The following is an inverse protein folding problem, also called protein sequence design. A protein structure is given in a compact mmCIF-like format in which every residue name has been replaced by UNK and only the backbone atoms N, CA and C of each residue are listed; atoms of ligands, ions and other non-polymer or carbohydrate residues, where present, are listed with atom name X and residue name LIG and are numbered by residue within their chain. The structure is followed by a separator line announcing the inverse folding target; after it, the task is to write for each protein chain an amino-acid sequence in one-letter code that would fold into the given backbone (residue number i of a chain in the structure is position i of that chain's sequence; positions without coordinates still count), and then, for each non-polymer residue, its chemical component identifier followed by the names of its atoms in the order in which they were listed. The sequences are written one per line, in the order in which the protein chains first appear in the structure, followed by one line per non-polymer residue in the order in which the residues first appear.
data_IF_170054125004
#
_entry.id   IF_170054125004
#
_cell.length_a   1.000
_cell.length_b   1.000
_cell.length_c   1.000
_cell.angle_alpha   90.00
_cell.angle_beta   90.00
_cell.angle_gamma   90.00
#
_symmetry.space_group_name_H-M   'P 1'
#
loop_
_entity.id
_entity.type
_entity.pdbx_description
1 polymer ?
#
# COMPACT_ATOMS: atom_id res chain seq x y z
N UNK A 1 -15.69 -17.17 23.00
CA UNK A 1 -14.69 -16.04 22.68
C UNK A 1 -15.07 -15.63 21.32
N UNK A 2 -15.11 -14.30 21.14
CA UNK A 2 -15.20 -14.05 19.75
C UNK A 2 -14.13 -13.82 18.98
N UNK A 3 -13.95 -14.88 18.18
CA UNK A 3 -12.46 -14.86 17.17
C UNK A 3 -12.81 -13.93 16.23
N UNK A 4 -13.46 -12.82 15.75
CA UNK A 4 -13.18 -11.53 15.60
C UNK A 4 -12.37 -10.53 16.02
N UNK A 5 -12.52 -10.75 17.63
CA UNK A 5 -11.51 -9.57 18.33
C UNK A 5 -10.32 -10.16 18.34
N UNK A 6 -10.06 -11.24 18.27
CA UNK A 6 -8.58 -11.66 18.14
C UNK A 6 -7.74 -11.43 16.89
N UNK A 7 -8.83 -11.18 15.90
CA UNK A 7 -8.20 -11.13 14.84
C UNK A 7 -7.88 -9.42 14.16
N UNK A 8 -8.66 -8.77 14.88
CA UNK A 8 -8.62 -7.21 14.70
C UNK A 8 -7.77 -6.87 15.42
N UNK A 9 -7.36 -7.11 17.19
CA UNK A 9 -6.16 -7.51 17.97
C UNK A 9 -4.92 -7.83 17.35
N UNK A 10 -4.94 -8.83 16.85
CA UNK A 10 -3.58 -9.05 15.89
C UNK A 10 -2.94 -8.18 14.54
N UNK A 11 -3.91 -7.41 13.76
CA UNK A 11 -3.90 -6.63 12.86
C UNK A 11 -3.31 -5.40 13.55
N UNK A 12 -3.87 -4.95 14.20
CA UNK A 12 -3.45 -3.57 14.97
C UNK A 12 -2.11 -3.83 15.45
N UNK A 13 -1.98 -4.72 16.32
CA UNK A 13 0.08 -5.58 16.80
C UNK A 13 0.96 -5.21 15.75
N UNK A 14 0.32 -5.97 14.55
CA UNK A 14 1.57 -5.87 13.74
C UNK A 14 1.38 -4.65 12.99
N UNK A 15 0.54 -3.56 12.83
CA UNK A 15 0.53 -2.63 11.99
C UNK A 15 1.62 -1.56 12.82
N UNK A 16 1.19 -1.77 14.56
CA UNK A 16 1.91 -0.71 15.53
C UNK A 16 3.59 -1.18 15.19
N UNK A 17 3.84 -2.57 15.10
CA UNK A 17 5.03 -3.03 15.25
C UNK A 17 5.65 -2.81 13.97
N UNK A 18 5.31 -3.30 12.78
CA UNK A 18 5.77 -2.58 11.26
C UNK A 18 5.58 -1.71 10.30
N UNK A 19 4.49 -1.18 10.83
CA UNK A 19 3.60 -0.09 10.02
C UNK A 19 5.01 0.75 10.45
N UNK A 20 4.47 2.03 9.17
CA UNK A 20 5.47 2.95 9.08
C UNK A 20 4.38 4.22 8.92
N UNK A 21 4.89 5.37 8.66
CA UNK A 21 3.64 6.43 8.40
C UNK A 21 3.43 6.73 7.20
N UNK A 22 2.44 7.34 6.57
CA UNK A 22 2.47 7.43 4.88
C UNK A 22 1.32 8.32 4.83
N UNK A 23 1.31 9.66 3.83
CA UNK A 23 0.28 10.11 3.36
C UNK A 23 -0.61 9.24 2.54
N UNK A 24 -1.69 8.94 2.63
CA UNK A 24 -2.54 8.80 1.27
C UNK A 24 -3.68 9.68 0.80
N UNK A 25 -3.59 10.16 -0.43
CA UNK A 25 -4.12 10.97 -0.73
C UNK A 25 -5.23 10.42 -2.33
N UNK A 26 -6.16 10.29 -1.97
CA UNK A 26 -7.86 11.05 -3.12
C UNK A 26 -7.24 11.44 -4.40
N UNK A 27 -7.19 10.54 -5.11
CA UNK A 27 -7.15 11.49 -6.60
C UNK A 27 -8.67 12.07 -7.18
N UNK A 28 -9.68 11.47 -6.69
CA UNK A 28 -11.23 12.71 -7.11
C UNK A 28 -11.27 13.05 -6.02
N UNK A 29 -10.82 13.25 -4.90
CA UNK A 29 -11.48 14.45 -3.37
C UNK A 29 -10.15 15.27 -3.09
N UNK A 30 -9.29 14.52 -4.17
CA UNK A 30 -7.89 15.06 -2.90
C UNK A 30 -7.59 15.46 -1.60
N UNK A 31 -8.80 14.61 -0.89
CA UNK A 31 -8.61 14.03 0.25
C UNK A 31 -7.51 13.34 0.91
N UNK A 32 -6.61 13.95 1.67
CA UNK A 32 -5.44 13.11 2.17
C UNK A 32 -5.38 12.34 3.33
N UNK A 33 -5.44 12.03 3.95
CA UNK A 33 -5.26 11.08 5.36
C UNK A 33 -3.68 10.37 5.74
N UNK A 34 -2.98 11.16 7.14
CA UNK A 34 -2.39 10.45 7.58
C UNK A 34 -2.30 9.01 8.13
N UNK A 35 -1.62 7.98 7.81
CA UNK A 35 -1.99 6.65 8.49
C UNK A 35 -0.63 6.00 9.00
N UNK A 36 -1.02 4.98 9.46
CA UNK A 36 0.05 4.19 9.67
C UNK A 36 -0.09 2.75 8.49
N UNK A 37 0.69 2.50 7.69
CA UNK A 37 0.26 1.17 6.74
C UNK A 37 2.41 0.33 6.83
N UNK A 38 1.61 -0.63 6.46
CA UNK A 38 2.63 -1.58 6.17
C UNK A 38 3.20 -1.88 4.67
N UNK A 39 4.38 -1.41 4.42
CA UNK A 39 4.94 -1.28 3.26
C UNK A 39 6.12 -2.34 3.18
N UNK A 40 6.14 -2.97 1.99
CA UNK A 40 6.93 -4.35 1.61
C UNK A 40 7.28 -4.35 0.01
N UNK A 41 9.02 -4.30 -0.32
CA UNK A 41 8.96 -4.68 -1.67
C UNK A 41 9.13 -6.12 -1.98
N UNK A 42 8.25 -7.26 -2.43
CA UNK A 42 8.17 -8.19 -3.19
C UNK A 42 9.02 -8.74 -4.43
N UNK A 43 9.57 -9.59 -3.92
CA UNK A 43 10.55 -10.22 -5.77
C UNK A 43 9.45 -10.92 -6.20
N UNK A 44 9.11 -11.00 -7.41
CA UNK A 44 8.69 -11.54 -8.07
C UNK A 44 9.52 -12.65 -9.42
N UNK A 45 9.87 -13.36 -9.67
CA UNK A 45 10.32 -14.13 -10.63
C UNK A 45 9.66 -14.31 -11.63
N UNK A 46 9.81 -13.35 -12.97
CA UNK A 46 9.37 -13.67 -14.50
C UNK A 46 9.82 -14.16 -15.18
N UNK A 47 9.58 -15.18 -15.77
CA UNK A 47 10.53 -15.72 -17.11
C UNK A 47 10.09 -14.77 -18.11
N UNK A 48 10.69 -13.73 -18.70
CA UNK A 48 10.98 -12.92 -19.61
C UNK A 48 11.45 -14.18 -20.88
N UNK A 49 10.80 -14.96 -21.81
CA UNK A 49 11.02 -15.46 -23.41
C UNK A 49 11.99 -16.45 -23.19
N UNK A 50 12.67 -17.10 -22.47
CA UNK A 50 13.11 -18.53 -22.34
C UNK A 50 14.24 -18.82 -21.74
N UNK A 51 14.93 -17.47 -21.65
CA UNK A 51 16.54 -17.60 -20.55
C UNK A 51 17.20 -16.74 -20.09
N UNK A 52 16.27 -15.94 -19.20
CA UNK A 52 16.74 -14.86 -18.21
C UNK A 52 15.87 -14.88 -17.16
N UNK A 53 16.46 -15.18 -15.72
CA UNK A 53 15.12 -15.14 -14.82
C UNK A 53 15.24 -13.21 -14.47
N UNK A 54 14.36 -12.69 -14.62
CA UNK A 54 14.47 -11.40 -14.35
C UNK A 54 13.53 -10.63 -13.16
N UNK A 55 14.47 -10.55 -11.67
CA UNK A 55 13.79 -10.25 -11.14
C UNK A 55 13.22 -8.66 -10.97
N UNK A 56 11.43 -8.79 -10.69
CA UNK A 56 10.99 -7.66 -10.55
C UNK A 56 10.48 -7.04 -9.12
N UNK A 57 11.18 -6.08 -8.56
CA UNK A 57 10.69 -5.49 -7.49
C UNK A 57 9.19 -5.05 -7.76
N UNK A 58 8.53 -5.51 -6.66
CA UNK A 58 7.16 -5.40 -6.73
C UNK A 58 6.77 -4.73 -5.16
N UNK A 59 6.49 -3.20 -5.15
CA UNK A 59 5.89 -2.71 -4.14
C UNK A 59 5.04 -2.65 -3.37
N UNK A 60 4.75 -2.85 -2.44
CA UNK A 60 3.08 -3.73 -1.75
C UNK A 60 2.62 -2.75 -0.77
N UNK A 61 1.81 -2.03 -0.34
CA UNK A 61 1.04 -1.34 0.80
C UNK A 61 0.31 -2.19 1.64
N UNK A 62 -0.18 -2.36 2.40
CA UNK A 62 -1.32 -3.01 3.63
C UNK A 62 -1.91 -2.24 3.65
N UNK A 63 -3.08 -1.56 4.04
CA UNK A 63 -3.88 -0.41 4.28
C UNK A 63 -5.04 -0.87 4.65
N UNK A 64 -5.72 -0.56 6.20
CA UNK A 64 -6.75 -0.52 6.59
C UNK A 64 -8.00 0.28 5.68
N UNK A 65 -8.85 -0.18 5.72
CA UNK A 65 -9.77 1.00 5.60
C UNK A 65 -9.96 1.99 5.85
N UNK A 66 -10.43 1.86 7.26
CA UNK A 66 -11.04 2.70 8.36
C UNK A 66 -9.93 4.14 8.22
N UNK A 67 -8.72 3.58 8.35
CA UNK A 67 -8.10 4.44 8.22
C UNK A 67 -7.85 6.07 7.00
N UNK A 68 -8.75 5.27 6.18
CA UNK A 68 -8.42 6.18 4.79
C UNK A 68 -10.08 6.30 4.72
N UNK A 69 -10.77 6.22 5.37
CA UNK A 69 -12.48 7.33 5.91
C UNK A 69 -13.67 5.73 5.11
N UNK A 70 -13.18 5.24 5.13
CA UNK A 70 -14.21 3.47 5.14
C UNK A 70 -14.47 3.69 3.96
N UNK A 71 -14.05 4.04 2.52
CA UNK A 71 -14.18 3.87 1.28
C UNK A 71 -12.89 3.11 0.72
N UNK A 72 -13.24 2.11 0.06
CA UNK A 72 -12.16 1.21 -1.43
C UNK A 72 -11.13 2.00 -1.58
N UNK A 73 -9.78 1.79 -1.63
CA UNK A 73 -8.79 2.46 -2.23
C UNK A 73 -9.25 2.03 -4.00
N UNK A 74 -8.75 2.93 -4.82
CA UNK A 74 -8.59 3.77 -6.13
C UNK A 74 -7.40 3.23 -6.66
N UNK A 75 -7.51 3.51 -7.87
CA UNK A 75 -6.10 3.19 -9.11
C UNK A 75 -6.23 4.54 -9.30
N UNK A 76 -4.60 5.22 -8.78
CA UNK A 76 -4.26 6.42 -9.57
C UNK A 76 -4.14 7.26 -7.89
N UNK A 77 -5.04 6.67 -6.87
CA UNK A 77 -4.92 7.40 -5.58
C UNK A 77 -3.45 7.49 -5.42
N UNK A 78 -2.80 8.85 -4.94
CA UNK A 78 -1.18 8.97 -4.71
C UNK A 78 -1.00 8.67 -3.03
N UNK A 79 0.26 7.71 -2.97
CA UNK A 79 0.74 7.61 -1.79
C UNK A 79 2.40 8.33 -1.43
N UNK A 80 2.37 8.77 -0.07
CA UNK A 80 3.90 9.79 0.15
C UNK A 80 4.04 8.60 1.33
N UNK A 81 5.28 7.97 1.23
CA UNK A 81 6.12 6.94 2.24
C UNK A 81 6.80 8.53 2.74
N UNK A 82 6.40 8.61 4.16
CA UNK A 82 7.01 9.92 5.14
C UNK A 82 8.67 9.07 5.78
N UNK A 83 9.13 8.03 5.61
CA UNK A 83 10.00 7.57 5.82
C UNK A 83 10.95 7.83 5.29
N UNK A 84 10.84 7.33 3.56
CA UNK A 84 11.63 7.55 2.80
C UNK A 84 11.28 8.73 1.63
N UNK A 85 10.12 9.06 1.80
CA UNK A 85 9.95 10.53 0.96
C UNK A 85 9.97 10.36 -0.92
N UNK A 86 9.46 8.34 -0.51
CA UNK A 86 8.99 8.26 -2.08
C UNK A 86 7.26 8.53 -2.34
N UNK A 87 7.31 9.03 -3.55
CA UNK A 87 6.11 9.04 -3.98
C UNK A 87 5.42 8.23 -5.21
N UNK A 88 4.64 7.69 -4.81
CA UNK A 88 3.72 6.02 -5.48
C UNK A 88 2.23 6.71 -5.82
N UNK A 89 1.68 6.16 -7.29
CA UNK A 89 0.52 6.32 -7.30
C UNK A 89 0.42 4.16 -7.16
N UNK A 90 -1.11 4.19 -6.96
CA UNK A 90 -2.10 2.88 -6.75
C UNK A 90 -2.07 1.98 -8.28
N UNK A 91 -1.44 1.33 -8.80
CA UNK A 91 -1.08 0.47 -9.57
C UNK A 91 -2.75 -0.52 -10.14
N UNK A 92 -2.75 -1.19 -8.73
CA UNK A 92 -3.83 -1.84 -8.34
C UNK A 92 -4.53 -2.26 -7.08
N UNK A 93 -5.47 -2.73 -6.70
CA UNK A 93 -5.72 -2.90 -5.60
C UNK A 93 -6.59 -4.67 -5.30
N UNK A 94 -6.03 -4.98 -4.24
CA UNK A 94 -6.67 -6.05 -3.86
C UNK A 94 -7.06 -6.03 -2.73
N UNK A 95 -8.56 -6.48 -2.14
CA UNK A 95 -9.43 -6.62 -1.02
C UNK A 95 -8.74 -7.67 -0.28
N UNK A 96 -8.17 -7.78 0.65
CA UNK A 96 -8.09 -8.61 2.17
C UNK A 96 -9.06 -8.74 3.26
N UNK A 97 -8.88 -9.81 3.90
CA UNK A 97 -9.66 -10.19 5.23
C UNK A 97 -9.40 -8.89 6.24
N UNK A 98 -10.81 -8.92 6.38
CA UNK A 98 -11.16 -8.15 7.58
C UNK A 98 -11.09 -6.39 7.56
N UNK A 99 -11.14 -5.63 6.07
CA UNK A 99 -11.36 -4.57 5.99
C UNK A 99 -9.94 -3.72 5.46
N UNK A 100 -8.84 -5.33 5.32
CA UNK A 100 -7.37 -4.95 4.64
C UNK A 100 -7.39 -4.79 3.54
N UNK A 101 -6.66 -3.87 2.53
CA UNK A 101 -6.62 -3.47 1.40
C UNK A 101 -5.42 -4.13 1.10
N UNK A 102 -4.38 -4.15 0.29
CA UNK A 102 -3.21 -4.64 -0.63
C UNK A 102 -3.24 -3.71 -1.78
N UNK A 103 -2.56 -2.72 -1.68
CA UNK A 103 -2.49 -2.01 -2.90
C UNK A 103 -0.84 -2.27 -3.60
N UNK A 104 -0.82 -2.39 -4.47
CA UNK A 104 0.35 -2.23 -5.49
C UNK A 104 0.67 -0.93 -5.89
N UNK A 105 2.15 -0.30 -5.63
CA UNK A 105 2.18 0.40 -5.79
C UNK A 105 3.19 0.86 -7.33
N UNK A 106 2.77 1.62 -8.38
CA UNK A 106 3.92 1.98 -8.74
C UNK A 106 4.82 3.60 -8.68
N UNK A 107 5.89 3.46 -9.26
CA UNK A 107 6.77 5.03 -8.84
C UNK A 107 5.89 6.26 -9.56
N UNK A 108 5.92 6.97 -8.75
CA UNK A 108 5.79 8.53 -9.72
C UNK A 108 6.98 8.90 -9.89
N UNK A 109 7.90 8.80 -11.02
CA UNK A 109 8.73 10.01 -11.27
C UNK A 109 8.25 11.77 -11.04
N UNK A 110 9.26 12.31 -10.27
CA UNK A 110 9.15 13.89 -9.93
C UNK A 110 9.58 14.16 -11.33
N UNK A 111 8.93 14.12 -12.03
CA UNK A 111 8.98 15.09 -13.46
C UNK A 111 9.44 16.82 -12.57
N UNK A 112 10.88 17.27 -11.86
CA UNK A 112 10.70 18.38 -11.76
C UNK A 112 11.08 19.15 -13.26
N UNK A 113 9.72 19.40 -13.55
CA UNK A 113 9.60 20.76 -14.69
C UNK A 113 10.65 21.82 -14.13
N UNK A 114 11.57 22.15 -15.17
CA UNK A 114 12.73 23.31 -14.91
C UNK A 114 11.98 24.56 -14.38
#
# INVERSE_FOLDING_TARGET
MQWHGLLSQMIEDVRDTFGQPVIYTRKKTAQSFHITAIYSIKHAEQEAGGRIKTTIPRKELDVCINDIGGVQPELGDHIVLLASQENFSVANVQASESNMYKLILREESVSNVK
#
